data_IF_921066560962
#
_entry.id   IF_921066560962
#
_cell.length_a   1.000
_cell.length_b   1.000
_cell.length_c   1.000
_cell.angle_alpha   90.00
_cell.angle_beta   90.00
_cell.angle_gamma   90.00
#
_symmetry.space_group_name_H-M   'P 1'
#
loop_
_entity.id
_entity.type
_entity.pdbx_description
1 polymer ?
#
# COMPACT_ATOMS: atom_id res chain seq x y z
N UNK A 1 -11.83 -11.59 -3.68
CA UNK A 1 -11.90 -11.81 -2.31
C UNK A 1 -13.58 -11.72 -2.43
N UNK A 2 -13.96 -10.88 -3.36
CA UNK A 2 -15.58 -10.96 -3.75
C UNK A 2 -15.34 -11.36 -5.57
N UNK A 3 -16.14 -12.83 -5.74
CA UNK A 3 -16.05 -12.95 -6.74
C UNK A 3 -17.63 -12.26 -7.56
N UNK A 4 -18.39 -11.78 -7.31
CA UNK A 4 -19.29 -10.93 -7.90
C UNK A 4 -19.36 -10.05 -8.76
N UNK A 5 -18.68 -9.42 -7.77
CA UNK A 5 -17.85 -7.80 -8.34
C UNK A 5 -16.53 -8.34 -8.94
N UNK A 6 -15.71 -9.16 -9.21
CA UNK A 6 -14.58 -9.46 -8.92
C UNK A 6 -13.33 -8.43 -8.67
N UNK A 7 -13.59 -8.32 -7.50
CA UNK A 7 -12.86 -7.43 -6.57
C UNK A 7 -11.45 -8.05 -6.02
N UNK A 8 -10.12 -7.81 -6.95
CA UNK A 8 -9.31 -8.47 -6.08
C UNK A 8 -8.39 -7.73 -5.08
N UNK A 9 -7.75 -8.50 -4.06
CA UNK A 9 -7.30 -7.82 -2.71
C UNK A 9 -5.82 -8.42 -2.84
N UNK A 10 -4.98 -7.36 -2.84
CA UNK A 10 -3.49 -7.48 -2.36
C UNK A 10 -2.57 -6.98 -1.27
N UNK A 11 -2.09 -7.63 -0.31
CA UNK A 11 -1.22 -7.71 0.57
C UNK A 11 0.04 -7.25 0.72
N UNK A 12 0.50 -6.43 1.08
CA UNK A 12 2.28 -6.01 1.01
C UNK A 12 2.17 -5.68 1.86
N UNK A 13 3.61 -6.82 2.90
CA UNK A 13 3.55 -6.68 4.54
C UNK A 13 5.50 -5.70 4.51
N UNK A 14 6.13 -5.63 3.00
CA UNK A 14 6.93 -4.75 3.17
C UNK A 14 7.57 -4.28 2.01
N UNK A 15 8.41 -3.75 1.77
CA UNK A 15 8.93 -2.74 0.44
C UNK A 15 10.55 -3.55 0.00
N UNK A 16 10.09 -4.90 -0.71
CA UNK A 16 11.95 -5.17 -1.01
C UNK A 16 12.35 -5.22 -2.27
N UNK A 17 13.27 -5.52 -2.25
CA UNK A 17 13.60 -5.50 -3.59
C UNK A 17 12.73 -6.30 -5.22
N UNK A 18 12.30 -7.42 -4.64
CA UNK A 18 11.72 -8.34 -4.66
C UNK A 18 10.39 -8.21 -5.32
N UNK A 19 9.83 -6.84 -3.89
CA UNK A 19 8.32 -6.57 -4.28
C UNK A 19 7.63 -6.47 -5.05
N UNK A 20 8.05 -5.46 -5.96
CA UNK A 20 7.55 -5.14 -7.63
C UNK A 20 7.21 -6.11 -8.36
N UNK A 21 8.31 -7.04 -8.35
CA UNK A 21 8.41 -8.02 -9.41
C UNK A 21 6.88 -9.02 -8.92
N UNK A 22 6.68 -9.42 -7.64
CA UNK A 22 5.98 -10.25 -6.92
C UNK A 22 4.43 -9.57 -7.57
N UNK A 23 4.44 -7.98 -7.01
CA UNK A 23 3.35 -7.39 -7.42
C UNK A 23 2.83 -7.48 -8.79
N UNK A 24 3.78 -7.07 -9.93
CA UNK A 24 3.63 -7.69 -11.02
C UNK A 24 3.17 -8.78 -11.52
N UNK A 25 3.51 -9.70 -11.28
CA UNK A 25 3.35 -11.31 -10.99
C UNK A 25 1.84 -11.54 -10.65
N UNK A 26 1.44 -10.75 -9.19
CA UNK A 26 0.02 -11.16 -8.87
C UNK A 26 -0.73 -10.55 -9.43
N UNK A 27 -0.29 -8.68 -10.10
CA UNK A 27 -1.93 -8.09 -11.24
C UNK A 27 -1.98 -8.66 -12.55
N UNK A 28 -1.39 -9.36 -13.03
CA UNK A 28 -0.82 -9.98 -14.05
C UNK A 28 -2.32 -10.98 -14.40
N UNK A 29 -1.75 -11.80 -12.78
CA UNK A 29 -3.06 -13.09 -12.87
C UNK A 29 -4.13 -12.16 -12.20
N UNK A 30 -4.08 -11.55 -11.78
CA UNK A 30 -5.76 -10.88 -11.42
C UNK A 30 -6.47 -9.79 -12.41
N UNK A 31 -5.25 -9.75 -13.65
CA UNK A 31 -6.20 -9.29 -14.46
C UNK A 31 -6.35 -9.86 -15.67
N UNK A 32 -5.74 -10.59 -16.34
CA UNK A 32 -5.52 -11.17 -17.02
C UNK A 32 -6.45 -12.94 -16.96
N UNK A 33 -6.40 -13.23 -15.83
CA UNK A 33 -6.95 -14.69 -15.19
C UNK A 33 -8.21 -14.77 -15.16
N UNK A 34 -8.42 -13.46 -13.72
CA UNK A 34 -9.42 -13.62 -12.80
C UNK A 34 -10.50 -12.16 -13.19
N UNK A 35 -9.96 -11.42 -14.41
CA UNK A 35 -10.79 -10.63 -15.28
C UNK A 35 -10.77 -8.94 -13.96
N UNK A 36 -10.15 -8.97 -13.14
CA UNK A 36 -10.33 -8.34 -11.82
C UNK A 36 -11.02 -7.16 -12.54
N UNK A 37 -11.72 -6.53 -11.82
CA UNK A 37 -12.78 -5.22 -12.01
C UNK A 37 -12.46 -4.45 -11.15
N UNK A 38 -11.77 -4.42 -9.86
CA UNK A 38 -11.63 -3.49 -8.93
C UNK A 38 -10.38 -4.40 -7.64
N UNK A 39 -10.01 -3.16 -7.13
CA UNK A 39 -8.36 -3.78 -6.23
C UNK A 39 -8.88 -2.50 -4.58
N UNK A 40 -8.36 -3.98 -3.70
CA UNK A 40 -8.57 -3.26 -2.54
C UNK A 40 -6.67 -3.78 -2.39
N UNK A 41 -6.00 -2.68 -1.88
CA UNK A 41 -4.21 -2.96 -1.62
C UNK A 41 -4.59 -2.51 -0.14
N UNK A 42 -3.77 -3.74 0.30
CA UNK A 42 -3.67 -3.53 1.80
C UNK A 42 -2.06 -3.37 2.60
N UNK A 43 -2.17 -2.25 3.28
CA UNK A 43 -1.11 -2.08 4.01
C UNK A 43 -0.59 -1.36 4.86
N UNK A 44 -1.88 -1.99 5.94
CA UNK A 44 -1.85 -2.19 7.37
C UNK A 44 -0.19 -3.32 7.83
N UNK A 45 -0.10 -2.57 8.95
CA UNK A 45 1.10 -2.91 9.47
C UNK A 45 2.39 -2.98 8.47
N UNK A 46 2.17 -2.15 7.22
CA UNK A 46 3.86 -2.41 6.45
C UNK A 46 4.57 -1.25 7.54
N UNK A 47 5.45 -1.56 7.41
CA UNK A 47 6.55 -0.68 7.78
C UNK A 47 7.33 0.07 6.75
N UNK A 48 7.24 0.17 6.00
CA UNK A 48 7.61 0.69 4.56
C UNK A 48 8.76 -0.69 4.36
N UNK A 49 9.68 0.37 3.59
CA UNK A 49 10.86 -0.12 2.97
C UNK A 49 11.74 0.67 2.14
N UNK A 50 12.12 -0.07 0.85
CA UNK A 50 13.08 0.52 -0.40
C UNK A 50 11.58 1.83 -1.11
N UNK A 51 12.50 2.82 -1.11
CA UNK A 51 11.59 4.06 -1.97
C UNK A 51 11.48 3.40 -3.10
N UNK A 52 12.75 3.08 -4.03
CA UNK A 52 12.54 2.45 -5.56
C UNK A 52 11.39 1.49 -5.09
N UNK A 53 11.08 0.51 -4.73
CA UNK A 53 10.07 -0.99 -4.76
C UNK A 53 9.16 0.08 -4.85
N UNK A 54 8.66 1.66 -4.17
CA UNK A 54 7.26 1.98 -3.65
C UNK A 54 7.12 2.82 -4.88
N UNK A 55 8.13 3.54 -5.70
CA UNK A 55 8.35 4.17 -6.78
C UNK A 55 7.88 3.40 -7.83
N UNK A 56 8.23 1.44 -8.00
CA UNK A 56 7.90 1.07 -9.06
C UNK A 56 6.63 0.81 -9.04
N UNK A 57 5.87 0.06 -7.78
CA UNK A 57 4.89 -0.02 -7.78
C UNK A 57 3.85 1.07 -8.46
N UNK A 58 3.96 2.35 -7.63
CA UNK A 58 3.50 3.73 -8.26
C UNK A 58 3.38 3.77 -9.31
N UNK A 59 4.06 3.16 -10.10
CA UNK A 59 4.16 3.24 -11.36
C UNK A 59 3.12 2.89 -12.50
N UNK A 60 2.86 1.85 -11.77
CA UNK A 60 2.21 0.89 -12.43
C UNK A 60 0.23 1.12 -12.20
N UNK A 61 0.22 2.24 -11.14
CA UNK A 61 -1.03 2.85 -11.23
C UNK A 61 -1.37 4.25 -11.78
N UNK A 62 0.23 5.28 -11.88
CA UNK A 62 0.18 6.26 -12.35
C UNK A 62 0.78 7.01 -14.05
N UNK A 63 0.76 7.47 -14.72
CA UNK A 63 0.88 7.39 -16.03
C UNK A 63 2.14 8.75 -16.01
N UNK A 64 1.81 9.98 -14.98
CA UNK A 64 2.53 10.79 -15.36
C UNK A 64 2.03 11.05 -13.68
N UNK A 65 3.62 12.66 -13.50
CA UNK A 65 3.11 13.58 -12.38
C UNK A 65 3.50 13.13 -10.91
N UNK A 66 3.33 13.51 -9.72
CA UNK A 66 4.41 13.35 -9.00
C UNK A 66 4.00 12.45 -7.93
N UNK A 67 5.10 11.49 -7.28
CA UNK A 67 4.77 10.67 -6.56
C UNK A 67 5.25 10.73 -5.28
N UNK A 68 6.15 11.32 -4.90
CA UNK A 68 6.95 11.84 -4.06
C UNK A 68 8.68 12.89 -3.90
N UNK A 69 8.37 14.00 -3.19
CA UNK A 69 9.48 14.61 -3.29
C UNK A 69 10.48 14.71 -2.07
N UNK A 70 11.65 14.86 -1.82
CA UNK A 70 12.35 14.65 -1.22
C UNK A 70 12.76 16.02 -0.75
N UNK A 71 12.92 16.68 0.24
CA UNK A 71 12.84 17.81 0.81
C UNK A 71 14.42 17.81 1.48
N UNK A 72 15.60 17.91 1.46
CA UNK A 72 16.87 18.38 2.32
C UNK A 72 16.98 19.71 2.62
N UNK A 73 17.57 19.56 3.99
CA UNK A 73 18.36 20.74 4.77
C UNK A 73 19.01 21.78 3.65
N UNK A 74 20.28 20.96 2.95
CA UNK A 74 20.96 21.72 2.24
C UNK A 74 21.35 21.50 0.74
N UNK A 75 20.64 20.56 0.50
CA UNK A 75 20.58 19.68 -1.44
C UNK A 75 19.79 20.42 -2.05
N UNK A 76 19.89 20.22 -3.08
CA UNK A 76 18.47 20.35 -4.06
C UNK A 76 17.31 19.21 -3.72
N UNK A 77 15.96 19.59 -3.98
CA UNK A 77 15.23 18.92 -3.33
C UNK A 77 15.26 17.49 -5.12
N UNK A 78 15.08 16.38 -4.55
CA UNK A 78 15.05 15.36 -4.96
C UNK A 78 13.12 15.07 -5.96
N UNK A 79 12.98 14.88 -6.98
CA UNK A 79 11.29 14.57 -7.13
C UNK A 79 11.12 13.44 -7.99
N UNK A 80 10.35 12.40 -7.08
CA UNK A 80 10.26 11.06 -7.96
C UNK A 80 9.28 11.34 -8.58
N UNK A 81 8.71 10.89 -9.97
CA UNK A 81 7.79 11.26 -10.87
C UNK A 81 7.28 10.24 -11.65
N UNK A 82 5.87 10.05 -11.87
CA UNK A 82 5.37 8.43 -11.97
C UNK A 82 6.17 8.58 -14.08
N UNK A 83 6.47 7.49 -14.58
CA UNK A 83 7.34 7.47 -15.77
C UNK A 83 6.40 6.83 -17.02
N UNK A 84 5.63 7.13 -16.79
CA UNK A 84 4.39 6.37 -18.19
C UNK A 84 4.04 4.48 -18.19
N UNK A 85 5.13 4.27 -17.29
CA UNK A 85 4.74 2.11 -17.47
C UNK A 85 3.63 2.43 -16.18
N UNK A 86 2.58 2.97 -16.69
CA UNK A 86 1.67 2.37 -16.00
C UNK A 86 0.54 1.05 -16.82
N UNK A 87 0.33 -0.18 -15.86
CA UNK A 87 -0.22 -1.01 -16.42
C UNK A 87 -1.88 -1.63 -15.56
N UNK A 88 -2.28 -0.81 -14.71
CA UNK A 88 -3.50 -0.78 -14.00
C UNK A 88 -4.24 -0.20 -14.89
N UNK A 89 -5.27 -0.68 -15.46
CA UNK A 89 -6.44 -0.03 -16.27
C UNK A 89 -6.89 0.67 -15.00
N UNK A 90 -8.22 1.86 -14.95
CA UNK A 90 -8.77 3.01 -14.31
C UNK A 90 -9.95 2.16 -13.34
N UNK A 91 -9.07 1.03 -13.21
CA UNK A 91 -10.84 0.67 -12.11
C UNK A 91 -10.32 0.96 -10.96
N UNK A 92 -11.64 1.16 -10.05
CA UNK A 92 -11.94 1.57 -8.60
C UNK A 92 -10.73 1.27 -7.83
N UNK A 93 -9.58 1.83 -7.19
CA UNK A 93 -9.21 1.50 -5.96
C UNK A 93 -9.15 1.93 -4.78
N UNK A 94 -9.13 0.99 -3.68
CA UNK A 94 -8.96 1.49 -2.34
C UNK A 94 -7.89 0.79 -1.41
N UNK A 95 -7.10 1.85 -0.68
CA UNK A 95 -5.84 1.30 0.15
C UNK A 95 -6.69 0.92 1.51
N UNK A 96 -6.08 0.20 2.29
CA UNK A 96 -6.23 0.28 3.75
C UNK A 96 -5.28 0.32 4.19
N UNK A 97 -5.38 1.12 5.84
CA UNK A 97 -4.00 1.71 6.47
C UNK A 97 -4.65 1.98 7.22
N UNK A 98 -3.03 1.83 8.43
CA UNK A 98 -3.48 1.96 10.12
C UNK A 98 -2.04 2.55 10.28
N UNK A 99 -2.20 2.60 11.71
CA UNK A 99 -0.92 2.67 12.86
C UNK A 99 0.21 2.34 12.81
N UNK A 100 0.52 0.93 11.96
CA UNK A 100 1.53 0.46 11.56
C UNK A 100 2.54 0.92 9.96
N UNK A 101 1.24 1.52 9.17
CA UNK A 101 1.75 1.57 7.58
C UNK A 101 2.28 2.97 8.34
N UNK A 102 3.98 2.69 7.83
CA UNK A 102 5.12 3.72 8.10
C UNK A 102 5.59 3.81 6.12
N UNK A 103 6.38 4.80 6.84
CA UNK A 103 7.39 5.36 5.27
C UNK A 103 6.81 5.04 4.09
N UNK A 104 7.66 3.85 3.30
CA UNK A 104 7.58 3.72 2.08
C UNK A 104 5.92 3.26 1.55
N UNK A 105 5.03 2.99 2.86
CA UNK A 105 3.85 2.39 2.50
C UNK A 105 2.52 4.07 2.65
N UNK A 106 3.42 5.01 3.21
CA UNK A 106 2.99 6.07 3.37
C UNK A 106 3.25 7.00 2.11
N UNK A 107 4.07 7.15 1.25
CA UNK A 107 4.25 7.37 0.17
C UNK A 107 2.98 6.83 -0.87
N UNK A 108 3.05 5.45 -1.02
CA UNK A 108 2.67 4.83 -1.95
C UNK A 108 0.96 5.40 -1.24
N UNK A 109 0.51 5.18 -0.41
CA UNK A 109 -0.73 5.76 -0.15
C UNK A 109 -1.34 6.93 -0.18
N UNK A 110 -0.25 7.75 0.63
CA UNK A 110 -0.66 9.27 -0.33
C UNK A 110 -0.58 10.06 -1.36
N UNK A 111 0.58 9.43 -2.15
CA UNK A 111 0.84 9.46 -3.91
C UNK A 111 -0.84 9.24 -4.77
N UNK A 112 -1.43 8.00 -4.30
CA UNK A 112 -2.23 7.64 -4.71
C UNK A 112 -3.82 8.21 -4.50
N UNK A 113 -3.90 8.49 -3.43
CA UNK A 113 -4.89 9.39 -2.68
C UNK A 113 -4.42 10.74 -3.75
N UNK A 114 -3.32 11.43 -3.30
CA UNK A 114 -3.57 13.11 -3.68
C UNK A 114 -3.84 13.06 -5.06
N UNK A 115 -3.33 11.89 -5.75
CA UNK A 115 -3.50 12.06 -7.97
C UNK A 115 -4.83 11.71 -7.62
N UNK A 116 -6.03 11.53 -6.82
CA UNK A 116 -7.49 10.92 -7.05
C UNK A 116 -7.53 9.57 -7.31
N UNK A 117 -6.56 8.85 -7.20
CA UNK A 117 -6.26 7.10 -7.74
C UNK A 117 -6.69 6.05 -7.44
N UNK A 118 -6.83 6.74 -5.74
CA UNK A 118 -7.10 5.76 -4.75
C UNK A 118 -8.10 6.18 -3.15
N UNK A 119 -8.82 5.52 -3.27
CA UNK A 119 -9.48 6.29 -1.50
C UNK A 119 -8.75 5.39 -0.51
N UNK A 120 -8.45 5.94 0.68
CA UNK A 120 -7.90 5.66 1.79
C UNK A 120 -8.91 4.91 2.94
N UNK A 121 -8.83 3.68 3.67
CA UNK A 121 -9.88 3.63 4.32
C UNK A 121 -8.81 3.08 5.26
N UNK A 122 -9.52 3.34 6.54
CA UNK A 122 -8.72 2.31 7.81
C UNK A 122 -8.24 3.89 8.95
N UNK A 123 -7.20 3.26 9.85
CA UNK A 123 -6.78 4.67 10.32
C UNK A 123 -5.69 5.28 10.01
N UNK A 124 -5.51 6.72 10.76
CA UNK A 124 -3.98 7.52 10.02
C UNK A 124 -2.69 6.56 10.33
N UNK A 125 -2.01 6.57 9.78
CA UNK A 125 -0.69 5.91 9.93
C UNK A 125 0.66 6.55 10.35
N UNK A 126 1.57 6.26 10.34
CA UNK A 126 2.27 6.29 11.51
C UNK A 126 3.17 7.85 11.97
N UNK A 127 3.31 8.03 10.40
CA UNK A 127 4.06 9.46 10.47
C UNK A 127 5.63 9.51 10.55
N UNK A 128 6.53 8.51 9.58
CA UNK A 128 7.92 7.84 9.87
C UNK A 128 7.56 8.78 8.15
N UNK A 129 8.32 10.17 8.44
CA UNK A 129 7.84 10.85 6.77
C UNK A 129 9.85 11.76 6.37
N UNK A 130 10.93 10.76 7.70
CA UNK A 130 12.23 11.22 7.73
C UNK A 130 12.82 10.05 6.15
N UNK A 131 13.61 11.11 5.92
CA UNK A 131 15.23 9.95 5.23
C UNK A 131 15.84 9.70 6.00
N UNK A 132 16.40 8.48 5.89
CA UNK A 132 17.67 8.19 6.63
C UNK A 132 18.79 7.58 5.76
N UNK A 133 20.34 7.96 6.13
CA UNK A 133 21.00 7.73 4.85
C UNK A 133 22.54 6.61 6.10
N UNK A 134 22.89 5.88 6.26
CA UNK A 134 23.76 5.06 6.59
C UNK A 134 25.43 5.60 5.69
N UNK A 135 26.19 6.24 6.89
CA UNK A 135 27.21 6.79 6.42
C UNK A 135 28.54 5.89 6.85
N UNK A 136 28.90 5.50 6.00
CA UNK A 136 29.84 5.14 6.94
C UNK A 136 30.98 5.58 7.69
N UNK A 137 31.67 4.97 8.27
CA UNK A 137 32.70 5.40 9.32
C UNK A 137 34.07 5.24 9.54
N UNK A 138 34.90 5.21 8.32
CA UNK A 138 36.23 4.49 7.98
C UNK A 138 36.93 4.31 9.52
N UNK A 139 36.91 3.35 10.16
CA UNK A 139 38.05 2.71 11.30
C UNK A 139 39.20 3.35 11.18
N UNK A 140 39.85 3.82 12.63
CA UNK A 140 41.26 3.78 13.01
C UNK A 140 41.53 2.49 13.25
N UNK A 141 42.51 1.40 13.08
CA UNK A 141 42.81 0.01 13.19
C UNK A 141 42.01 -0.94 13.78
N UNK A 142 41.43 -1.04 12.15
CA UNK A 142 40.58 -2.15 10.98
C UNK A 142 39.22 -2.00 11.73
N UNK A 143 38.61 -1.47 12.45
CA UNK A 143 37.01 -0.85 13.34
C UNK A 143 36.05 -0.17 12.45
N UNK A 144 35.82 -0.93 11.53
CA UNK A 144 34.54 0.18 10.45
C UNK A 144 33.40 0.39 11.37
N UNK A 145 32.82 0.95 11.40
CA UNK A 145 31.41 1.74 11.83
C UNK A 145 30.18 2.35 10.63
N UNK A 146 29.32 2.44 11.16
CA UNK A 146 28.24 3.46 10.15
C UNK A 146 27.24 4.26 11.22
N UNK A 147 26.73 5.29 10.71
CA UNK A 147 25.89 6.66 11.29
C UNK A 147 24.88 6.47 10.30
N UNK A 148 23.51 5.94 11.46
CA UNK A 148 22.17 6.53 10.16
C UNK A 148 22.00 7.73 11.00
N UNK A 149 21.77 8.45 9.43
CA UNK A 149 21.69 10.09 9.77
C UNK A 149 20.41 10.47 9.12
N UNK A 150 19.32 10.71 9.77
CA UNK A 150 18.14 11.83 9.26
C UNK A 150 18.75 12.64 8.28
N UNK A 151 18.04 12.83 6.70
CA UNK A 151 19.27 14.07 6.26
C UNK A 151 17.88 14.29 5.94
N UNK A 152 16.36 14.42 5.32
CA UNK A 152 15.51 15.22 4.46
C UNK A 152 14.36 14.49 5.49
N UNK A 153 13.11 14.85 4.60
CA UNK A 153 11.45 14.32 4.54
C UNK A 153 10.76 14.54 3.40
N UNK A 154 10.21 13.46 2.87
CA UNK A 154 9.18 12.93 2.62
C UNK A 154 7.61 14.05 2.34
N UNK A 155 7.88 14.71 1.14
CA UNK A 155 6.48 15.57 0.90
C UNK A 155 5.50 14.67 -0.46
N UNK A 156 4.39 14.55 -0.17
CA UNK A 156 3.37 13.85 -0.92
C UNK A 156 3.16 14.82 -2.14
N UNK A 157 2.76 14.66 -3.40
CA UNK A 157 2.23 15.31 -4.49
C UNK A 157 1.39 16.69 -4.29
N UNK A 158 0.54 16.79 -2.89
CA UNK A 158 -0.24 17.90 -2.85
C UNK A 158 0.86 18.91 -1.47
N UNK A 159 1.76 18.44 -1.33
CA UNK A 159 2.95 19.36 -0.83
C UNK A 159 2.61 18.89 0.95
N UNK A 160 1.58 17.90 1.14
CA UNK A 160 2.06 17.85 2.62
C UNK A 160 3.48 16.88 2.99
N UNK A 161 3.77 17.19 4.48
CA UNK A 161 4.52 16.79 4.88
C UNK A 161 4.66 15.54 5.56
N UNK A 162 5.32 14.10 5.28
CA UNK A 162 4.28 12.53 5.92
C UNK A 162 5.03 13.03 7.74
N UNK A 163 6.04 13.88 7.61
CA UNK A 163 6.95 13.38 9.22
C UNK A 163 5.92 14.23 10.54
N UNK A 164 5.27 13.47 11.43
CA UNK A 164 4.84 13.98 12.37
C UNK A 164 3.24 13.50 12.30
N UNK A 165 2.88 13.96 11.37
CA UNK A 165 1.32 13.70 10.62
C UNK A 165 0.70 12.28 10.55
N UNK A 166 1.50 12.01 9.71
CA UNK A 166 1.31 10.33 8.45
C UNK A 166 0.20 11.26 7.61
N UNK A 167 -0.56 9.80 7.31
CA UNK A 167 -1.33 9.79 5.81
C UNK A 167 -3.40 9.49 6.80
N UNK A 168 -4.03 10.63 6.59
CA UNK A 168 -5.17 10.67 7.13
C UNK A 168 -5.85 9.65 6.18
N UNK A 169 -6.41 8.39 6.61
CA UNK A 169 -7.75 8.40 5.77
C UNK A 169 -8.66 9.13 5.43
N UNK A 170 -9.49 8.90 3.77
CA UNK A 170 -10.47 9.34 3.60
C UNK A 170 -11.78 8.77 4.01
N UNK A 171 -11.78 7.49 4.58
CA UNK A 171 -12.71 6.95 5.52
C UNK A 171 -12.03 6.65 6.83
N UNK A 172 -12.26 7.18 7.68
CA UNK A 172 -11.86 6.97 8.87
C UNK A 172 -12.74 5.05 9.58
N UNK A 173 -12.00 4.14 9.89
CA UNK A 173 -12.85 3.22 10.31
C UNK A 173 -12.05 2.69 11.05
N UNK A 174 -12.47 3.14 12.25
CA UNK A 174 -11.50 2.67 13.59
C UNK A 174 -11.98 1.36 14.69
N UNK A 175 -10.77 0.22 14.88
CA UNK A 175 -11.33 -0.86 15.73
C UNK A 175 -10.99 -0.83 17.29
N UNK A 176 -12.07 -1.81 17.80
CA UNK A 176 -12.01 -1.80 19.21
C UNK A 176 -10.25 -2.89 18.77
N UNK A 177 -9.98 -2.87 20.53
CA UNK A 177 -8.86 -3.25 20.62
C UNK A 177 -9.52 -5.21 20.48
N UNK A 178 -9.98 -5.78 20.78
CA UNK A 178 -11.33 -6.70 20.52
C UNK A 178 -11.48 -7.48 19.24
N UNK A 179 -11.70 -6.08 17.95
CA UNK A 179 -11.89 -6.14 16.59
C UNK A 179 -10.44 -6.68 16.15
N UNK A 180 -9.06 -5.35 16.98
CA UNK A 180 -8.15 -5.91 16.25
C UNK A 180 -7.38 -7.02 15.96
N UNK A 181 -7.72 -7.61 17.67
CA UNK A 181 -6.78 -8.88 17.88
C UNK A 181 -7.61 -9.80 17.29
N UNK A 182 -9.21 -9.73 17.10
CA UNK A 182 -9.87 -11.02 16.04
C UNK A 182 -9.46 -10.70 15.24
N UNK A 183 -9.34 -9.71 14.29
CA UNK A 183 -9.03 -9.84 13.09
C UNK A 183 -7.48 -10.23 12.66
N UNK A 184 -5.93 -9.58 13.55
CA UNK A 184 -5.04 -10.07 13.53
C UNK A 184 -5.27 -11.69 13.85
N UNK A 185 -5.80 -12.27 14.47
CA UNK A 185 -5.92 -13.95 14.92
C UNK A 185 -6.41 -14.68 13.51
N UNK A 186 -7.50 -13.94 12.91
CA UNK A 186 -8.35 -14.49 11.82
C UNK A 186 -7.14 -14.55 10.78
N UNK A 187 -6.77 -13.67 10.34
CA UNK A 187 -5.62 -13.30 9.03
C UNK A 187 -4.39 -13.84 9.46
N UNK A 188 -3.86 -14.04 10.78
CA UNK A 188 -2.52 -15.30 10.94
C UNK A 188 -2.71 -16.68 10.61
N UNK A 189 -4.31 -17.03 11.39
CA UNK A 189 -5.43 -18.65 11.11
C UNK A 189 -4.90 -18.68 8.97
N UNK A 190 -5.23 -17.54 8.42
CA UNK A 190 -4.88 -18.02 6.86
C UNK A 190 -3.65 -18.52 6.72
N UNK A 191 -2.67 -17.07 7.32
CA UNK A 191 -1.35 -17.76 6.90
C UNK A 191 -0.77 -18.69 7.42
N UNK A 192 -1.18 -19.36 8.53
CA UNK A 192 -0.85 -20.93 9.15
C UNK A 192 -1.56 -21.77 8.14
N UNK A 193 -2.40 -21.93 7.31
CA UNK A 193 -3.67 -23.12 7.28
C UNK A 193 -3.37 -23.09 5.93
N UNK A 194 -2.97 -21.72 4.74
CA UNK A 194 -2.87 -22.06 3.49
C UNK A 194 -1.40 -21.62 2.91
N UNK A 195 -0.33 -21.02 4.12
CA UNK A 195 0.82 -20.47 3.45
C UNK A 195 0.61 -19.05 3.66
N UNK A 196 1.86 -17.91 3.41
CA UNK A 196 1.40 -17.06 2.47
C UNK A 196 0.88 -17.32 0.75
N UNK A 197 -0.22 -16.03 0.91
CA UNK A 197 -0.72 -16.58 -0.59
C UNK A 197 0.02 -16.37 -2.12
N UNK A 198 0.16 -17.52 -2.60
CA UNK A 198 0.87 -16.93 -3.17
C UNK A 198 -0.02 -17.44 -4.69
N UNK A 199 0.34 -16.33 -6.05
CA UNK A 199 -0.34 -16.19 -6.98
C UNK A 199 -0.61 -17.43 -7.52
N UNK A 200 -0.31 -18.77 -7.73
CA UNK A 200 -0.96 -20.36 -8.32
C UNK A 200 -2.26 -20.61 -7.71
N UNK A 201 -2.66 -20.42 -6.26
CA UNK A 201 -4.07 -20.66 -5.91
C UNK A 201 -5.23 -19.94 -6.56
N UNK A 202 -6.29 -20.37 -7.44
CA UNK A 202 -6.93 -19.87 -7.24
C UNK A 202 -7.69 -20.09 -5.86
N UNK A 203 -9.14 -19.07 -6.25
CA UNK A 203 -9.25 -18.55 -4.35
C UNK A 203 -10.45 -19.58 -4.50
N UNK A 204 -9.61 -21.10 -3.55
CA UNK A 204 -10.75 -21.43 -3.02
C UNK A 204 -11.61 -20.76 -1.65
N UNK A 205 -12.68 -19.88 -2.26
CA UNK A 205 -12.95 -19.22 -1.26
C UNK A 205 -13.35 -20.30 0.58
N UNK A 206 -11.96 -20.28 1.14
CA UNK A 206 -11.82 -21.25 1.97
C UNK A 206 -12.81 -20.81 3.32
N UNK A 207 -13.05 -21.79 4.51
CA UNK A 207 -13.86 -20.98 6.12
C UNK A 207 -12.45 -19.98 6.49
N UNK A 208 -11.57 -20.39 6.68
CA UNK A 208 -10.82 -19.02 7.25
C UNK A 208 -10.59 -17.50 6.87
N UNK A 209 -10.28 -17.90 5.11
CA UNK A 209 -10.62 -16.35 4.25
C UNK A 209 -12.14 -15.98 4.40
N UNK A 210 -13.13 -16.49 4.35
CA UNK A 210 -14.10 -15.89 4.86
C UNK A 210 -14.74 -15.18 6.16
N UNK A 211 -13.93 -15.97 6.82
CA UNK A 211 -14.45 -15.83 8.42
C UNK A 211 -13.75 -14.38 8.74
N UNK A 212 -11.88 -14.32 8.01
CA UNK A 212 -11.31 -13.02 7.73
C UNK A 212 -12.04 -11.85 7.13
N UNK A 213 -12.61 -12.17 6.06
CA UNK A 213 -13.20 -11.42 5.75
C UNK A 213 -14.42 -10.49 6.21
N UNK A 214 -15.17 -11.46 6.65
CA UNK A 214 -16.26 -11.22 7.15
C UNK A 214 -16.02 -10.46 8.77
N UNK A 215 -15.12 -10.63 9.45
CA UNK A 215 -14.97 -9.74 10.68
C UNK A 215 -13.52 -8.15 10.97
N UNK A 216 -13.91 -8.11 9.34
CA UNK A 216 -12.92 -6.90 9.21
C UNK A 216 -13.62 -6.01 8.80
N UNK A 217 -13.97 -4.98 9.50
CA UNK A 217 -14.58 -3.90 9.48
C UNK A 217 -13.99 -2.69 8.35
N UNK A 218 -12.68 -2.60 8.60
CA UNK A 218 -12.19 -1.82 7.19
C UNK A 218 -11.81 -2.31 6.19
N UNK A 219 -11.77 -3.76 5.59
CA UNK A 219 -11.83 -4.29 4.43
C UNK A 219 -13.24 -4.18 3.89
N UNK A 220 -14.33 -4.75 5.05
CA UNK A 220 -15.83 -4.52 4.35
C UNK A 220 -15.89 -2.93 4.02
N UNK A 221 -15.62 -2.21 4.65
CA UNK A 221 -15.57 -1.04 4.14
C UNK A 221 -14.83 -0.64 2.88
N UNK A 222 -13.79 -1.06 2.70
CA UNK A 222 -13.41 -0.87 1.30
C UNK A 222 -13.81 -1.53 0.17
N UNK A 223 -14.70 -2.72 0.34
CA UNK A 223 -15.21 -3.63 -0.55
C UNK A 223 -16.56 -2.81 -0.99
N UNK A 224 -17.26 -2.38 -0.50
CA UNK A 224 -18.02 -1.56 -0.46
C UNK A 224 -18.24 -0.02 -1.53
N UNK A 225 -17.10 0.07 -0.61
CA UNK A 225 -16.60 1.85 -1.64
C UNK A 225 -15.74 1.20 -2.73
N UNK A 226 -15.12 -0.03 -2.93
CA UNK A 226 -14.90 0.03 -4.73
C UNK A 226 -16.17 -0.62 -5.44
N UNK A 227 -16.94 -1.53 -4.73
CA UNK A 227 -18.61 -1.90 -5.41
C UNK A 227 -19.48 -0.63 -5.69
N UNK A 228 -19.69 0.09 -4.69
CA UNK A 228 -20.61 1.31 -4.94
C UNK A 228 -19.52 2.33 -6.46
N UNK A 229 -18.43 2.21 -6.72
CA UNK A 229 -17.76 2.98 -7.97
C UNK A 229 -17.84 2.09 -8.94
N UNK A 230 -17.87 0.66 -8.84
CA UNK A 230 -18.21 -0.29 -9.86
C UNK A 230 -19.36 -0.43 -10.43
N UNK A 231 -20.25 0.02 -9.53
CA UNK A 231 -21.86 -0.17 -10.14
C UNK A 231 -22.06 1.21 -10.29
N UNK A 232 -21.22 2.25 -10.22
CA UNK A 232 -21.91 3.61 -10.53
C UNK A 232 -21.02 3.57 -12.56
N UNK A 233 -20.00 3.55 -12.73
CA UNK A 233 -18.95 3.24 -14.04
C UNK A 233 -19.82 2.30 -15.11
N UNK A 234 -21.17 1.22 -14.16
CA UNK A 234 -21.32 0.84 -15.52
C UNK A 234 -23.19 1.05 -15.19
N UNK A 235 -23.46 2.20 -14.96
CA UNK A 235 -24.95 2.64 -14.64
C UNK A 235 -24.19 4.15 -15.91
N UNK A 236 -23.17 4.63 -15.79
CA UNK A 236 -22.59 5.72 -16.68
C UNK A 236 -22.22 4.86 -17.96
N UNK A 237 -22.39 3.83 -18.67
CA UNK A 237 -21.79 3.62 -19.86
C UNK A 237 -23.17 2.77 -20.52
N UNK A 238 -24.21 2.81 -19.90
CA UNK A 238 -25.66 2.71 -20.38
C UNK A 238 -26.78 3.60 -20.68
#
# INVERSE_FOLDING_TARGET
IDPERRIGYVRITSFEQVTPKQFDDVLSTLLNRQHMRGLVLDLRDNPGGLLDAVVAIANRFLADGPIVTIRYRSRQEQAYQANGDHTCPDFPLAILINRGSASASEILAGALRDRGRAELVGERSFGKGSVQELIDIPGIAGLDGAVKLTIAYYYLPQGQRIHGTGVTPDKEVSLTAEQQEAMNDSWRQVYITEGLPSVTRPTTDSAPQRRAIMIDPQLQAALNGVGEKLDASFRATK
#
